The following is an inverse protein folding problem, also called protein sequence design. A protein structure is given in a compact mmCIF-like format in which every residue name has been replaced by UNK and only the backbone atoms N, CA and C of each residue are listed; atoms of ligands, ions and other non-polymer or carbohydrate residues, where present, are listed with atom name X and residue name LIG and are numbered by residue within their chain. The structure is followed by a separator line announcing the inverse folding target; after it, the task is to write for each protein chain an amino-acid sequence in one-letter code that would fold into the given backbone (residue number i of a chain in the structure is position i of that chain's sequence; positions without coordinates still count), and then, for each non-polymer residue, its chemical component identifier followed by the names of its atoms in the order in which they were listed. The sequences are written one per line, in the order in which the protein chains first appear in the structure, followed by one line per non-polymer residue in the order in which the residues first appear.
data_IF_967263206415
#
_entry.id   IF_967263206415
#
_cell.length_a   1.000
_cell.length_b   1.000
_cell.length_c   1.000
_cell.angle_alpha   90.00
_cell.angle_beta   90.00
_cell.angle_gamma   90.00
#
_symmetry.space_group_name_H-M   'P 1'
#
loop_
_entity.id
_entity.type
_entity.pdbx_description
1 polymer ?
#
# COMPACT_ATOMS: atom_id res chain seq x y z
N UNK A 1 -2.89 14.77 7.11
CA UNK A 1 -1.76 14.27 6.92
C UNK A 1 -2.04 12.99 5.57
N UNK A 2 -0.91 13.04 4.90
CA UNK A 2 -1.56 12.00 3.54
C UNK A 2 -0.47 11.26 3.71
N UNK A 3 -0.34 10.07 3.32
CA UNK A 3 0.75 9.92 3.86
C UNK A 3 1.02 8.29 2.81
N UNK A 4 1.63 8.05 1.94
CA UNK A 4 1.88 7.03 0.93
C UNK A 4 2.81 6.40 1.56
N UNK A 5 2.54 4.66 1.96
CA UNK A 5 3.42 3.75 2.12
C UNK A 5 3.87 2.88 0.73
N UNK A 6 5.47 3.07 0.53
CA UNK A 6 5.98 2.80 -0.40
C UNK A 6 6.58 1.36 -0.38
N UNK A 7 6.95 0.38 -1.50
CA UNK A 7 7.76 -0.76 -1.62
C UNK A 7 6.75 -1.97 -1.75
N UNK A 8 7.84 -3.03 -2.23
CA UNK A 8 7.88 -4.50 -2.82
C UNK A 8 6.69 -4.83 -2.26
N UNK A 9 5.98 -5.93 -2.38
CA UNK A 9 5.26 -6.69 -1.82
C UNK A 9 5.71 -7.66 -0.69
N UNK A 10 5.12 -7.78 0.39
CA UNK A 10 5.73 -7.99 1.75
C UNK A 10 6.88 -7.39 2.39
N UNK A 11 6.99 -5.75 1.94
CA UNK A 11 7.55 -5.12 3.04
C UNK A 11 7.34 -4.55 4.06
N UNK A 12 6.52 -4.98 4.43
CA UNK A 12 5.69 -4.68 5.62
C UNK A 12 4.77 -3.26 5.81
N UNK A 13 3.93 -2.74 4.49
CA UNK A 13 3.51 -1.46 4.71
C UNK A 13 2.07 -1.96 5.85
N UNK A 14 1.60 -3.07 5.41
CA UNK A 14 0.56 -2.96 5.79
C UNK A 14 0.58 -3.22 7.05
N UNK A 15 1.46 -3.87 7.89
CA UNK A 15 1.83 -3.89 9.72
C UNK A 15 2.51 -2.33 9.55
N UNK A 16 2.84 -1.74 9.52
CA UNK A 16 3.08 -0.53 9.50
C UNK A 16 2.15 0.43 9.80
N UNK A 17 1.32 0.33 8.47
CA UNK A 17 -0.23 1.41 8.10
C UNK A 17 -1.20 1.18 9.31
N UNK A 18 -0.94 -0.12 9.61
CA UNK A 18 -2.13 -0.66 10.93
C UNK A 18 -1.39 -0.18 12.20
N UNK A 19 -0.45 -0.23 12.62
CA UNK A 19 0.51 0.76 13.55
C UNK A 19 0.22 2.33 13.57
N UNK A 20 0.60 2.83 12.56
CA UNK A 20 -0.15 4.26 12.31
C UNK A 20 -1.48 4.54 12.34
N UNK A 21 -2.31 3.79 12.12
CA UNK A 21 -3.50 3.76 12.24
C UNK A 21 -3.83 4.07 13.72
N UNK A 22 -3.88 3.03 14.61
CA UNK A 22 -3.71 3.12 15.95
C UNK A 22 -3.17 4.06 16.54
N UNK A 23 -2.20 4.49 16.01
CA UNK A 23 -1.26 5.50 16.98
C UNK A 23 -1.55 6.74 16.74
N UNK A 24 -1.90 6.95 15.26
CA UNK A 24 -2.52 8.36 14.63
C UNK A 24 -3.53 9.08 14.22
N UNK A 25 -4.10 7.89 14.44
CA UNK A 25 -5.92 7.97 14.03
C UNK A 25 -6.36 8.25 12.46
N UNK A 26 -4.50 8.00 11.78
CA UNK A 26 -5.33 7.91 9.99
C UNK A 26 -5.66 6.77 9.79
N UNK A 27 -6.68 6.86 9.11
CA UNK A 27 -7.37 5.63 8.56
C UNK A 27 -6.16 4.94 7.44
N UNK A 28 -6.24 3.69 7.34
CA UNK A 28 -5.87 3.08 6.47
C UNK A 28 -6.83 2.46 5.19
N UNK A 29 -5.93 3.38 3.59
CA UNK A 29 -6.82 3.32 2.76
C UNK A 29 -5.75 2.12 1.75
N UNK A 30 -6.10 0.69 2.24
CA UNK A 30 -5.59 -0.70 1.61
C UNK A 30 -6.34 -0.97 0.44
N UNK A 31 -5.79 -0.78 -1.00
CA UNK A 31 -6.49 -0.88 -2.37
C UNK A 31 -6.64 -2.37 -2.19
N UNK A 32 -5.21 -3.19 -1.81
CA UNK A 32 -5.64 -4.83 -1.65
C UNK A 32 -6.61 -5.49 -1.18
N UNK A 33 -6.79 -5.06 0.23
CA UNK A 33 -7.96 -5.04 1.09
C UNK A 33 -9.27 -4.84 0.97
N UNK A 34 -9.68 -3.87 0.20
CA UNK A 34 -10.45 -3.22 -0.61
C UNK A 34 -10.98 -4.51 -1.56
N UNK A 35 -10.10 -4.65 -2.20
CA UNK A 35 -10.41 -5.39 -3.41
C UNK A 35 -10.69 -7.03 -3.06
N UNK A 36 -9.89 -7.52 -2.38
CA UNK A 36 -10.29 -9.06 -1.58
C UNK A 36 -11.36 -8.86 -0.80
N UNK A 37 -11.53 -7.56 0.30
CA UNK A 37 -13.25 -7.84 0.47
C UNK A 37 -14.61 -8.11 -0.62
N UNK A 38 -14.09 -7.02 -1.48
CA UNK A 38 -15.65 -7.51 -2.69
C UNK A 38 -15.35 -8.54 -3.21
N UNK A 39 -14.01 -9.16 -3.38
CA UNK A 39 -13.90 -10.27 -4.17
C UNK A 39 -14.91 -11.83 -2.91
N UNK A 40 -14.51 -11.29 -1.77
CA UNK A 40 -15.55 -12.10 -0.68
C UNK A 40 -16.36 -12.03 -0.52
N UNK A 41 -16.89 -11.30 -0.96
CA UNK A 41 -18.63 -10.51 -0.76
C UNK A 41 -19.13 -10.67 -2.45
N UNK A 42 -18.48 -11.26 -3.38
CA UNK A 42 -18.77 -11.42 -4.66
C UNK A 42 -19.44 -10.88 -5.57
N UNK A 43 -19.30 -9.12 -5.13
CA UNK A 43 -20.13 -8.16 -5.72
C UNK A 43 -19.45 -8.14 -7.19
N UNK A 44 -19.57 -7.77 -8.27
CA UNK A 44 -19.69 -7.44 -9.84
C UNK A 44 -18.32 -6.89 -9.88
N UNK A 45 -17.50 -6.05 -9.27
CA UNK A 45 -16.36 -5.80 -9.28
C UNK A 45 -15.42 -6.68 -8.98
N UNK A 46 -16.17 -7.72 -7.59
CA UNK A 46 -14.84 -8.34 -7.14
C UNK A 46 -15.16 -8.98 -8.01
N UNK A 47 -15.66 -9.73 -8.33
CA UNK A 47 -15.70 -11.20 -9.72
C UNK A 47 -14.64 -10.44 -10.81
N UNK A 48 -14.75 -9.29 -11.04
CA UNK A 48 -14.05 -8.75 -11.97
C UNK A 48 -12.68 -8.62 -11.99
N UNK A 49 -12.23 -8.62 -10.59
CA UNK A 49 -10.46 -8.13 -10.38
C UNK A 49 -10.37 -9.72 -9.66
N UNK A 50 -11.45 -10.46 -9.74
CA UNK A 50 -11.22 -11.70 -9.40
C UNK A 50 -9.68 -12.60 -10.06
N UNK A 51 -9.42 -13.01 -10.84
CA UNK A 51 -8.90 -13.49 -11.91
C UNK A 51 -7.35 -12.28 -11.89
N UNK A 52 -7.37 -10.98 -12.21
CA UNK A 52 -6.24 -10.23 -11.63
C UNK A 52 -5.29 -10.44 -11.33
N UNK A 53 -5.62 -10.21 -10.05
CA UNK A 53 -5.28 -10.27 -8.82
C UNK A 53 -5.20 -11.49 -8.15
N UNK A 54 -5.44 -12.22 -8.68
CA UNK A 54 -4.72 -14.03 -8.51
C UNK A 54 -3.35 -14.12 -9.12
N UNK A 55 -3.28 -13.39 -10.17
CA UNK A 55 -2.41 -13.64 -11.36
C UNK A 55 -1.75 -12.76 -10.86
N UNK A 56 -1.49 -11.58 -9.41
CA UNK A 56 -0.55 -10.89 -8.70
C UNK A 56 -0.26 -9.73 -10.11
N UNK A 57 -1.66 -9.19 -11.22
CA UNK A 57 -1.75 -8.39 -12.06
C UNK A 57 -2.19 -7.05 -11.45
N UNK A 58 -1.99 -6.00 -11.60
CA UNK A 58 -2.90 -4.82 -11.35
C UNK A 58 -3.84 -4.62 -11.71
N UNK A 59 -5.39 -4.48 -11.13
CA UNK A 59 -6.38 -3.70 -11.49
C UNK A 59 -6.48 -2.59 -12.48
N UNK A 60 -7.11 -2.35 -13.25
CA UNK A 60 -7.33 -1.09 -14.35
C UNK A 60 -7.17 0.18 -13.49
N UNK A 61 -6.60 1.44 -13.47
CA UNK A 61 -6.30 2.59 -13.05
C UNK A 61 -7.60 3.10 -12.70
N UNK A 62 -8.32 3.05 -13.75
CA UNK A 62 -9.61 4.23 -13.22
C UNK A 62 -10.84 3.40 -11.93
N UNK A 63 -10.47 2.16 -12.07
CA UNK A 63 -11.37 0.95 -11.48
C UNK A 63 -10.22 1.41 -9.68
N UNK A 64 -9.42 1.45 -9.21
CA UNK A 64 -8.28 1.58 -8.26
C UNK A 64 -8.66 3.02 -7.67
N UNK A 65 -8.35 4.31 -8.53
CA UNK A 65 -8.57 5.10 -8.69
C UNK A 65 -10.17 5.82 -7.87
N UNK A 66 -11.66 5.02 -8.15
CA UNK A 66 -12.30 5.39 -8.11
C UNK A 66 -12.50 4.91 -6.64
N UNK A 67 -12.57 4.15 -6.51
CA UNK A 67 -12.31 3.10 -4.91
C UNK A 67 -11.78 4.13 -4.33
N UNK A 68 -10.88 4.45 -4.18
CA UNK A 68 -9.87 5.65 -3.26
C UNK A 68 -10.62 6.75 -3.36
N UNK A 69 -11.34 7.21 -4.14
CA UNK A 69 -11.70 8.62 -4.11
C UNK A 69 -13.34 8.39 -3.53
N UNK A 70 -13.55 7.76 -3.14
CA UNK A 70 -14.95 6.78 -2.82
C UNK A 70 -14.68 6.61 -1.25
N UNK A 71 -13.81 5.62 -1.04
CA UNK A 71 -13.01 5.87 0.27
C UNK A 71 -12.90 6.71 0.97
N UNK A 72 -12.01 7.73 0.46
CA UNK A 72 -11.30 9.06 0.78
C UNK A 72 -12.25 10.02 1.33
N UNK A 73 -13.49 10.20 0.61
CA UNK A 73 -14.59 10.89 0.71
C UNK A 73 -15.61 10.99 2.43
N UNK A 74 -15.22 9.61 2.92
CA UNK A 74 -15.52 9.28 4.00
C UNK A 74 -15.13 9.89 5.30
N UNK A 75 -15.90 10.11 6.30
CA UNK A 75 -15.57 11.15 7.51
C UNK A 75 -14.34 10.88 8.22
N UNK A 76 -14.14 9.71 8.52
CA UNK A 76 -12.77 9.51 8.83
C UNK A 76 -11.41 9.74 8.51
N UNK A 77 -11.92 10.02 6.87
CA UNK A 77 -10.42 10.63 5.87
C UNK A 77 -10.28 12.00 6.43
N UNK A 78 -11.03 12.87 6.89
CA UNK A 78 -11.48 14.46 7.31
C UNK A 78 -9.94 14.47 7.59
N UNK A 79 -9.23 14.17 8.23
CA UNK A 79 -7.90 14.51 8.97
C UNK A 79 -6.42 14.16 7.81
N UNK A 80 -6.86 13.25 6.64
CA UNK A 80 -6.12 12.35 6.39
C UNK A 80 -5.93 11.09 6.32
N UNK A 81 -5.61 10.65 5.73
CA UNK A 81 -5.36 9.29 5.12
C UNK A 81 -3.65 8.41 4.86
N UNK A 82 -3.78 7.10 4.97
CA UNK A 82 -2.67 6.10 4.85
C UNK A 82 -3.01 5.35 3.76
N UNK A 83 -2.08 5.72 2.55
CA UNK A 83 -2.24 4.74 1.28
C UNK A 83 -1.82 3.70 1.13
N UNK A 84 -1.66 2.55 1.58
CA UNK A 84 -1.21 1.71 1.25
C UNK A 84 -1.71 0.77 0.25
N UNK A 85 -0.53 -0.13 -0.64
CA UNK A 85 -0.42 -0.24 -1.92
C UNK A 85 -1.17 0.27 -3.27
N UNK A 86 -1.32 1.85 -3.18
CA UNK A 86 -1.76 2.93 -4.03
C UNK A 86 -0.91 4.24 -3.75
N UNK A 87 -0.80 4.99 -4.85
CA UNK A 87 -0.65 4.12 -6.45
C UNK A 87 0.46 4.21 -6.32
N UNK A 88 -0.18 2.86 -7.67
CA UNK A 88 1.06 1.71 -8.70
C UNK A 88 1.62 2.32 -9.59
N UNK A 89 1.00 3.23 -10.25
CA UNK A 89 1.29 3.79 -11.67
C UNK A 89 1.25 4.86 -11.36
N UNK A 90 1.96 5.66 -12.72
CA UNK A 90 2.19 7.12 -12.95
C UNK A 90 0.83 7.84 -12.97
N UNK A 91 0.13 7.02 -13.39
CA UNK A 91 -1.64 7.95 -14.05
C UNK A 91 -1.96 7.30 -12.55
N UNK A 92 -2.15 6.51 -11.84
CA UNK A 92 -2.74 6.68 -10.25
C UNK A 92 -2.00 7.95 -9.38
N UNK A 93 -0.53 7.76 -9.55
CA UNK A 93 0.05 9.33 -8.67
C UNK A 93 -0.65 10.29 -9.42
N UNK A 94 -0.31 10.95 -10.47
CA UNK A 94 -1.59 11.97 -10.84
C UNK A 94 -2.69 11.88 -10.45
N UNK A 95 -3.51 11.05 -10.68
CA UNK A 95 -5.26 11.00 -10.12
C UNK A 95 -5.15 11.59 -8.58
N UNK A 96 -4.58 10.70 -8.00
CA UNK A 96 -4.17 10.67 -6.62
C UNK A 96 -3.79 12.36 -6.40
N UNK A 97 -2.92 13.05 -6.89
CA UNK A 97 -2.42 14.63 -6.70
C UNK A 97 -3.75 15.24 -7.38
N UNK A 98 -4.46 14.87 -8.36
CA UNK A 98 -5.31 16.16 -8.30
C UNK A 98 -6.44 15.83 -7.45
N UNK A 99 -7.15 14.66 -7.47
CA UNK A 99 -7.61 14.43 -6.50
C UNK A 99 -7.61 15.18 -5.17
N UNK A 100 -6.51 15.06 -4.54
CA UNK A 100 -6.58 15.69 -3.51
C UNK A 100 -6.08 17.57 -3.28
N UNK A 101 -5.69 17.74 -4.49
CA UNK A 101 -5.95 19.11 -4.75
C UNK A 101 -7.31 19.88 -4.50
N UNK A 102 -7.80 19.25 -5.79
CA UNK A 102 -9.44 19.26 -5.38
C UNK A 102 -10.01 19.29 -4.19
N UNK A 103 -9.30 19.04 -3.34
CA UNK A 103 -10.10 19.13 -1.42
C UNK A 103 -8.77 19.91 -0.68
N UNK A 104 -8.57 20.55 -1.13
CA UNK A 104 -7.05 21.88 -0.61
C UNK A 104 -6.20 20.37 -0.37
N UNK A 105 -5.87 19.81 -0.54
CA UNK A 105 -5.18 18.75 -0.11
C UNK A 105 -3.50 18.26 -1.05
N UNK A 106 -2.53 17.89 0.07
CA UNK A 106 -1.57 17.19 -0.90
C UNK A 106 -1.18 15.75 -0.46
N UNK A 107 -0.27 15.08 -0.98
CA UNK A 107 0.75 13.91 -0.21
C UNK A 107 1.85 14.36 0.19
N UNK A 108 2.21 14.67 2.01
CA UNK A 108 2.76 15.35 2.64
C UNK A 108 3.82 14.47 2.66
N UNK A 109 4.15 13.20 2.65
CA UNK A 109 4.97 12.70 3.14
C UNK A 109 5.01 10.61 2.05
N UNK A 110 5.74 10.57 1.70
CA UNK A 110 5.95 9.08 1.18
C UNK A 110 7.38 8.24 1.58
N UNK A 111 6.76 7.37 2.60
CA UNK A 111 7.43 6.41 3.43
C UNK A 111 8.09 5.20 2.60
N UNK A 112 9.39 5.17 1.94
CA UNK A 112 9.65 3.93 1.11
C UNK A 112 10.17 2.69 2.42
N UNK A 113 9.49 1.47 2.22
CA UNK A 113 10.08 0.40 2.89
C UNK A 113 11.18 -0.38 1.98
N UNK A 114 12.65 -0.27 1.88
CA UNK A 114 13.88 -0.97 1.84
C UNK A 114 13.86 -2.12 1.86
N UNK A 115 13.69 -3.21 1.17
CA UNK A 115 13.84 -4.84 1.75
C UNK A 115 14.30 -5.16 0.14
N UNK A 116 15.33 -6.82 0.62
CA UNK A 116 15.83 -7.34 -0.23
C UNK A 116 14.90 -8.09 -0.56
N UNK A 117 15.09 -8.56 -1.81
CA UNK A 117 13.62 -9.66 -2.89
C UNK A 117 14.03 -10.67 -2.61
N UNK A 118 15.37 -10.91 -1.87
CA UNK A 118 15.60 -12.47 -1.26
C UNK A 118 14.22 -12.92 -0.30
N UNK A 119 13.98 -12.02 0.98
CA UNK A 119 13.50 -12.11 1.99
C UNK A 119 11.82 -12.48 1.21
N UNK A 120 11.46 -11.94 0.41
CA UNK A 120 10.28 -11.65 0.10
C UNK A 120 9.26 -12.63 0.09
N UNK A 121 9.33 -13.52 -0.81
CA UNK A 121 9.23 -14.81 -0.68
C UNK A 121 8.98 -15.41 0.43
N UNK A 122 10.30 -15.08 1.45
CA UNK A 122 9.49 -16.51 2.61
C UNK A 122 8.83 -15.78 3.69
N UNK A 123 8.92 -14.07 3.30
CA UNK A 123 7.89 -13.25 3.91
C UNK A 123 6.41 -13.60 3.86
N UNK A 124 5.96 -13.84 2.47
CA UNK A 124 4.78 -14.83 1.92
C UNK A 124 4.59 -15.63 2.39
N UNK A 125 5.61 -16.90 2.25
CA UNK A 125 5.19 -17.95 3.15
C UNK A 125 4.86 -18.13 4.28
N UNK A 126 5.86 -16.81 5.23
CA UNK A 126 5.38 -16.87 7.15
C UNK A 126 4.25 -16.82 7.01
N UNK A 127 3.53 -16.01 6.05
CA UNK A 127 2.25 -15.16 6.24
C UNK A 127 1.44 -15.92 6.04
N UNK A 128 1.40 -16.76 5.15
CA UNK A 128 0.47 -18.24 4.94
C UNK A 128 0.57 -19.14 6.03
N UNK A 129 1.60 -19.54 6.42
CA UNK A 129 1.39 -20.40 7.50
C UNK A 129 1.23 -19.69 9.27
N UNK A 130 1.26 -18.45 9.28
CA UNK A 130 0.80 -17.77 10.54
C UNK A 130 -1.14 -17.23 10.33
N UNK A 131 -0.94 -17.02 9.15
CA UNK A 131 -2.93 -17.07 8.58
C UNK A 131 -3.57 -18.53 8.93
N UNK A 132 -2.74 -19.75 8.70
CA UNK A 132 -3.09 -21.02 8.99
C UNK A 132 -3.57 -21.37 10.26
N UNK A 133 -2.49 -21.06 11.09
CA UNK A 133 -2.12 -20.98 12.50
C UNK A 133 -3.59 -20.33 12.93
N UNK A 134 -3.83 -19.41 13.03
CA UNK A 134 -5.10 -18.64 13.46
C UNK A 134 -6.02 -18.59 12.94
N UNK A 135 -6.33 -20.32 12.27
CA UNK A 135 -7.78 -20.37 11.80
C UNK A 135 -8.19 -19.59 10.51
N UNK A 136 -7.35 -18.65 9.99
CA UNK A 136 -7.88 -17.51 8.69
C UNK A 136 -7.65 -18.43 7.49
N UNK A 137 -8.24 -18.09 6.18
CA UNK A 137 -7.96 -18.24 5.27
C UNK A 137 -6.50 -17.51 4.56
N UNK A 138 -5.98 -18.66 3.36
CA UNK A 138 -4.36 -17.13 3.16
C UNK A 138 -4.41 -16.62 1.92
N UNK A 139 -3.92 -15.55 1.72
CA UNK A 139 -4.50 -14.83 0.01
C UNK A 139 -4.24 -15.60 -0.70
N UNK A 140 -5.29 -15.68 -1.82
CA UNK A 140 -4.62 -16.55 -3.02
C UNK A 140 -3.32 -16.27 -3.69
N UNK A 141 -2.77 -14.76 -3.81
CA UNK A 141 -2.01 -14.34 -4.45
C UNK A 141 -1.05 -14.32 -3.66
N UNK A 142 -0.65 -15.38 -2.46
CA UNK A 142 0.74 -15.54 -1.85
C UNK A 142 1.64 -16.52 -2.63
N UNK A 143 1.16 -17.51 -3.18
CA UNK A 143 1.80 -18.19 -3.99
C UNK A 143 3.43 -17.52 -4.05
N UNK A 144 4.44 -18.67 -3.93
CA UNK A 144 6.04 -18.04 -4.58
C UNK A 144 5.77 -17.32 -6.22
N UNK A 145 5.07 -18.18 -6.86
CA UNK A 145 5.01 -17.64 -8.24
C UNK A 145 4.82 -16.88 -8.35
N UNK A 146 3.18 -16.14 -7.48
CA UNK A 146 2.59 -14.99 -7.76
C UNK A 146 3.28 -13.82 -7.30
N UNK A 147 3.71 -13.78 -6.11
CA UNK A 147 4.89 -13.36 -5.46
C UNK A 147 5.84 -12.68 -6.15
N UNK A 148 6.60 -13.60 -7.45
CA UNK A 148 7.51 -13.34 -8.00
C UNK A 148 6.97 -12.68 -9.44
N UNK A 149 5.69 -12.73 -9.56
CA UNK A 149 4.85 -12.09 -10.82
C UNK A 149 4.80 -10.41 -9.93
N UNK A 150 4.27 -10.39 -8.73
CA UNK A 150 3.84 -9.15 -8.41
C UNK A 150 5.16 -7.65 -7.87
N UNK A 151 6.37 -8.91 -7.94
CA UNK A 151 7.82 -7.76 -7.70
C UNK A 151 8.01 -7.71 -9.38
N UNK A 152 8.01 -8.28 -10.28
CA UNK A 152 7.90 -7.60 -11.25
C UNK A 152 7.46 -7.26 -11.92
N UNK A 153 5.89 -7.00 -11.14
CA UNK A 153 5.30 -5.50 -11.68
C UNK A 153 5.66 -4.69 -10.63
N UNK A 154 5.77 -5.09 -9.76
CA UNK A 154 6.32 -3.41 -8.89
C UNK A 154 7.38 -3.29 -9.88
N UNK A 155 8.77 -3.53 -9.96
CA UNK A 155 9.59 -2.72 -10.44
C UNK A 155 9.20 -2.15 -12.10
N UNK A 156 8.63 -2.90 -12.96
CA UNK A 156 7.94 -2.18 -14.17
C UNK A 156 7.12 -1.04 -13.72
N UNK A 157 6.18 -1.24 -13.04
CA UNK A 157 5.14 -0.03 -13.03
C UNK A 157 5.18 1.24 -11.53
N UNK A 158 5.79 0.26 -10.31
CA UNK A 158 5.64 1.10 -9.45
C UNK A 158 7.04 1.69 -9.13
N UNK A 159 8.01 1.47 -9.19
CA UNK A 159 9.19 1.59 -8.75
C UNK A 159 9.29 2.71 -9.13
N UNK A 160 8.88 3.27 -10.74
CA UNK A 160 9.53 4.86 -11.27
C UNK A 160 8.62 5.82 -10.51
N UNK A 161 7.60 5.69 -9.64
CA UNK A 161 6.71 6.91 -8.50
C UNK A 161 8.04 6.90 -7.77
N UNK A 162 8.88 6.60 -7.22
CA UNK A 162 10.15 6.72 -6.16
C UNK A 162 10.43 8.47 -7.01
N UNK A 163 10.89 8.32 -8.04
CA UNK A 163 11.79 9.14 -9.18
C UNK A 163 10.61 10.56 -9.08
N UNK A 164 8.99 10.52 -9.04
CA UNK A 164 8.13 11.26 -9.69
C UNK A 164 7.95 11.79 -8.23
N UNK A 165 7.67 11.15 -7.09
CA UNK A 165 7.60 11.94 -5.83
C UNK A 165 9.21 12.32 -5.43
N UNK A 166 9.91 11.93 -5.62
CA UNK A 166 10.99 12.36 -5.36
C UNK A 166 11.76 13.99 -5.73
N UNK A 167 11.39 14.28 -6.77
CA UNK A 167 11.31 15.47 -7.54
C UNK A 167 10.33 16.38 -6.71
N UNK A 168 9.66 16.13 -5.55
CA UNK A 168 8.74 16.85 -4.84
C UNK A 168 9.38 16.76 -3.62
N UNK A 169 10.45 16.49 -3.49
CA UNK A 169 10.98 16.40 -1.99
C UNK A 169 10.39 15.60 -0.97
N UNK A 170 9.30 14.64 -1.25
CA UNK A 170 8.58 13.59 -0.22
C UNK A 170 9.12 12.79 -0.15
N UNK A 171 9.73 11.97 -0.92
CA UNK A 171 10.32 10.75 -0.03
C UNK A 171 11.22 10.35 0.87
N UNK A 172 11.10 9.22 1.51
CA UNK A 172 11.87 9.32 3.05
C UNK A 172 12.23 7.81 2.73
N UNK A 173 13.36 7.18 2.44
CA UNK A 173 13.55 5.88 2.45
C UNK A 173 14.26 5.14 3.68
N UNK A 174 13.49 4.14 4.14
CA UNK A 174 13.24 3.50 5.35
C UNK A 174 14.36 1.91 5.35
N UNK A 175 14.70 1.62 6.26
CA UNK A 175 15.43 -0.07 6.16
C UNK A 175 14.14 -0.46 6.54
N UNK A 176 13.40 -1.45 5.79
CA UNK A 176 12.54 -2.45 5.95
C UNK A 176 12.82 -4.04 6.36
N UNK A 177 14.40 -4.13 6.82
CA UNK A 177 14.75 -5.03 6.84
C UNK A 177 15.23 -5.32 8.26
N UNK A 178 14.91 -3.94 9.10
CA UNK A 178 14.23 -4.01 10.61
C UNK A 178 13.26 -4.30 11.50
N UNK A 179 13.61 -4.91 12.27
CA UNK A 179 12.60 -5.12 13.45
C UNK A 179 11.30 -4.05 13.39
N UNK A 180 10.42 -4.81 13.14
CA UNK A 180 8.93 -3.82 13.32
C UNK A 180 8.87 -2.95 14.30
N UNK A 181 9.62 -3.18 15.77
CA UNK A 181 9.55 -1.74 16.42
C UNK A 181 10.76 -0.65 15.67
N UNK A 182 11.55 -0.79 15.31
CA UNK A 182 12.71 -0.07 14.82
C UNK A 182 12.27 0.32 13.70
N UNK A 183 11.50 0.14 12.43
CA UNK A 183 10.81 0.81 11.61
C UNK A 183 9.76 1.61 11.97
N UNK A 184 9.30 1.04 12.77
CA UNK A 184 7.92 2.24 13.57
C UNK A 184 8.51 3.01 14.22
N UNK A 185 9.75 3.30 14.58
CA UNK A 185 10.34 4.08 14.96
C UNK A 185 11.07 5.06 14.55
N UNK A 186 11.66 4.72 13.19
CA UNK A 186 11.96 5.75 12.10
C UNK A 186 10.94 6.16 11.23
N UNK A 187 9.43 5.71 11.42
CA UNK A 187 8.75 6.04 10.59
C UNK A 187 8.34 7.21 11.15
N UNK A 188 8.29 7.19 12.79
CA UNK A 188 7.46 8.38 13.87
C UNK A 188 8.72 9.41 13.35
N UNK A 189 9.98 9.05 13.78
CA UNK A 189 10.96 10.31 13.46
C UNK A 189 10.47 11.43 12.27
N UNK A 190 10.92 10.29 11.03
CA UNK A 190 10.08 11.14 9.93
C UNK A 190 9.18 11.92 9.67
N UNK A 191 7.82 11.33 10.43
CA UNK A 191 6.57 12.14 10.54
C UNK A 191 6.90 13.10 11.03
N UNK A 192 7.67 13.24 12.13
CA UNK A 192 7.61 14.57 13.21
C UNK A 192 9.04 15.32 12.45
N UNK A 193 9.57 15.24 11.58
CA UNK A 193 10.44 16.08 10.99
C UNK A 193 9.28 16.61 10.06
N UNK A 194 8.83 15.79 8.99
CA UNK A 194 7.91 16.48 7.96
C UNK A 194 6.50 17.33 8.33
N UNK A 195 6.73 17.48 9.90
CA UNK A 195 5.86 19.02 10.51
C UNK A 195 6.18 19.51 10.82
N UNK A 196 7.81 19.98 10.96
CA UNK A 196 8.41 21.10 11.31
C UNK A 196 8.31 21.73 10.07
#
# INVERSE_FOLDING_TARGET
MNLVLFGPPGAGKGTQAKILQEQRGLPQLSTGDMLRAAIAAGTELGKKCQAIMAAGDLVPDDVVVGIIAERYDQPDCAGGAIFDGFPRTIPQAEALDAMLAKRGKKIDLVLELKVDDAVLVGRAENRVKETLAAGGTPRPDDTPETVKNRLAVYYKNTAPLLAYYGKQGKVVSLNGMAPIAEVTKAIAAALDEAKG
#
